data_IF_966172196345
#
_entry.id   IF_966172196345
#
_cell.length_a   1.000
_cell.length_b   1.000
_cell.length_c   1.000
_cell.angle_alpha   90.00
_cell.angle_beta   90.00
_cell.angle_gamma   90.00
#
_symmetry.space_group_name_H-M   'P 1'
#
loop_
_entity.id
_entity.type
_entity.pdbx_description
1 polymer ?
#
# COMPACT_ATOMS: atom_id res chain seq x y z
N UNK A 1 30.23 22.42 -12.72
CA UNK A 1 29.42 21.55 -12.11
C UNK A 1 28.06 22.03 -11.17
N UNK A 2 26.70 21.78 -12.01
CA UNK A 2 25.46 22.07 -11.19
C UNK A 2 25.96 21.55 -9.58
N UNK A 3 25.36 22.57 -9.27
CA UNK A 3 25.46 22.10 -7.66
C UNK A 3 23.78 21.29 -7.48
N UNK A 4 23.87 19.82 -7.72
CA UNK A 4 22.89 19.55 -6.89
C UNK A 4 22.31 19.53 -5.42
N UNK A 5 21.70 19.98 -5.00
CA UNK A 5 21.13 20.37 -4.04
C UNK A 5 20.10 19.07 -3.74
N UNK A 6 20.75 18.62 -2.42
CA UNK A 6 20.91 17.56 -1.48
C UNK A 6 19.44 17.89 -0.40
N UNK A 7 18.71 16.97 0.05
CA UNK A 7 18.31 17.17 1.38
C UNK A 7 18.52 15.57 2.10
N UNK A 8 18.48 15.63 3.34
CA UNK A 8 18.60 14.14 4.13
C UNK A 8 17.25 14.22 5.06
N UNK A 9 16.26 13.02 5.42
CA UNK A 9 15.41 13.04 6.51
C UNK A 9 15.81 11.80 7.24
N UNK A 10 15.33 11.53 8.31
CA UNK A 10 15.37 10.12 9.10
C UNK A 10 14.81 10.15 10.17
N UNK A 11 14.93 9.18 11.19
CA UNK A 11 13.92 8.88 12.35
C UNK A 11 14.71 9.72 13.12
N UNK A 12 15.85 10.09 13.33
CA UNK A 12 16.21 10.86 14.67
C UNK A 12 16.24 12.17 14.91
N UNK A 13 15.33 12.51 13.53
CA UNK A 13 14.95 14.31 13.00
C UNK A 13 13.80 14.58 13.87
N UNK A 14 13.54 15.86 14.65
CA UNK A 14 12.72 16.09 15.54
C UNK A 14 11.05 16.29 13.94
N UNK A 15 10.33 16.39 14.43
CA UNK A 15 9.11 16.27 13.15
C UNK A 15 9.67 18.17 12.35
N UNK A 16 9.55 19.09 12.92
CA UNK A 16 9.79 20.13 12.58
C UNK A 16 10.96 20.17 11.62
N UNK A 17 11.91 19.61 11.84
CA UNK A 17 13.13 19.38 10.64
C UNK A 17 13.01 18.75 9.73
N UNK A 18 12.15 17.23 10.11
CA UNK A 18 11.98 16.88 8.55
C UNK A 18 11.03 17.62 7.88
N UNK A 19 9.57 18.62 8.46
CA UNK A 19 8.87 19.26 7.30
C UNK A 19 9.51 20.38 7.02
N UNK A 20 10.25 20.59 7.57
CA UNK A 20 11.22 22.00 6.80
C UNK A 20 12.21 21.27 5.88
N UNK A 21 12.98 20.35 5.90
CA UNK A 21 13.77 19.33 4.91
C UNK A 21 12.56 19.20 3.74
N UNK A 22 11.77 18.48 3.96
CA UNK A 22 10.44 18.07 2.77
C UNK A 22 9.48 19.32 2.41
N UNK A 23 9.87 20.59 2.71
CA UNK A 23 9.02 21.82 1.85
C UNK A 23 10.33 21.73 0.65
N UNK A 24 11.55 22.01 1.04
CA UNK A 24 13.14 21.73 0.32
C UNK A 24 12.82 21.59 -0.97
N UNK A 25 12.15 20.20 -0.77
CA UNK A 25 12.00 19.04 -1.45
C UNK A 25 10.67 19.15 -2.63
N UNK A 26 9.80 19.90 -1.80
CA UNK A 26 8.36 20.14 -2.95
C UNK A 26 8.31 21.10 -3.40
N UNK A 27 9.09 22.17 -2.63
CA UNK A 27 9.35 23.41 -3.35
C UNK A 27 10.69 23.61 -4.70
N UNK A 28 11.02 22.40 -4.97
CA UNK A 28 12.28 21.75 -6.00
C UNK A 28 13.29 23.08 -5.31
N UNK A 29 13.37 23.71 -4.77
CA UNK A 29 14.88 23.65 -4.45
C UNK A 29 15.76 23.30 -3.98
N UNK A 30 15.34 21.50 -3.48
CA UNK A 30 16.41 20.34 -3.58
C UNK A 30 15.48 19.78 -4.59
N UNK A 31 16.60 19.19 -5.51
CA UNK A 31 16.40 18.32 -6.23
C UNK A 31 16.51 16.54 -5.80
N UNK A 32 17.46 16.68 -4.71
CA UNK A 32 17.39 15.12 -4.45
C UNK A 32 17.39 15.09 -3.24
N UNK A 33 16.14 13.94 -2.60
CA UNK A 33 16.15 13.65 -1.09
C UNK A 33 16.29 12.02 -0.57
N UNK A 34 17.04 12.14 0.18
CA UNK A 34 17.48 10.86 0.67
C UNK A 34 17.49 11.07 1.93
N UNK A 35 16.38 9.86 2.25
CA UNK A 35 15.50 9.16 3.29
C UNK A 35 15.37 8.16 3.79
N UNK A 36 15.53 7.73 4.87
CA UNK A 36 15.17 6.29 5.89
C UNK A 36 13.79 5.74 5.81
N UNK A 37 13.01 5.30 5.80
CA UNK A 37 12.09 4.25 6.03
C UNK A 37 11.00 5.70 6.33
N UNK A 38 11.56 6.67 7.13
CA UNK A 38 10.36 7.41 7.75
C UNK A 38 9.45 8.23 6.76
N UNK A 39 9.76 7.98 5.64
CA UNK A 39 8.74 8.92 4.68
C UNK A 39 7.62 7.80 4.51
N UNK A 40 7.22 6.94 5.06
CA UNK A 40 6.13 5.62 4.52
C UNK A 40 5.05 6.42 4.76
N UNK A 41 4.49 7.80 5.91
CA UNK A 41 3.71 8.48 6.14
C UNK A 41 3.73 9.99 5.37
N UNK A 42 2.37 10.33 4.91
CA UNK A 42 1.49 11.59 4.54
C UNK A 42 2.33 12.29 3.56
N UNK A 43 3.22 12.39 3.11
CA UNK A 43 4.39 13.29 2.29
C UNK A 43 3.57 12.86 0.32
N UNK A 44 3.23 13.77 -0.04
CA UNK A 44 2.71 13.66 -0.96
C UNK A 44 3.60 14.51 -1.83
N UNK A 45 4.92 14.11 -2.85
CA UNK A 45 5.88 14.57 -3.69
C UNK A 45 5.69 15.06 -4.96
N UNK A 46 4.47 15.62 -5.72
CA UNK A 46 3.66 15.25 -7.23
C UNK A 46 4.91 15.12 -8.26
N UNK A 47 5.87 16.30 -7.67
CA UNK A 47 7.62 16.62 -8.87
C UNK A 47 8.26 15.56 -8.57
N UNK A 48 8.09 14.80 -7.68
CA UNK A 48 9.00 13.79 -7.76
C UNK A 48 8.85 12.47 -9.17
N UNK A 49 9.70 12.67 -9.95
CA UNK A 49 9.46 11.54 -11.07
C UNK A 49 10.93 10.35 -10.81
N UNK A 50 11.45 10.04 -9.88
CA UNK A 50 12.01 8.93 -9.80
C UNK A 50 12.24 8.73 -8.00
N UNK A 51 12.33 7.02 -7.74
CA UNK A 51 11.92 6.72 -6.42
C UNK A 51 13.15 5.72 -6.56
N UNK A 52 14.24 5.89 -6.09
CA UNK A 52 15.69 4.61 -6.09
C UNK A 52 15.45 4.23 -4.33
N UNK A 53 14.97 2.59 -4.13
CA UNK A 53 15.09 2.12 -3.01
C UNK A 53 16.15 1.29 -2.83
N UNK A 54 16.87 1.42 -1.70
CA UNK A 54 18.27 0.77 -1.47
C UNK A 54 17.92 -0.22 -0.78
N UNK A 55 18.74 -1.40 -0.98
CA UNK A 55 18.51 -2.64 -0.57
C UNK A 55 16.72 -3.30 -0.25
N UNK A 56 16.79 -3.44 -1.66
CA UNK A 56 15.02 -3.59 -1.64
C UNK A 56 14.69 -4.89 -1.35
N UNK A 57 15.71 -5.98 -1.21
CA UNK A 57 15.14 -7.36 -0.41
C UNK A 57 14.69 -7.34 0.93
N UNK A 58 15.33 -5.86 1.68
CA UNK A 58 15.01 -5.96 2.88
C UNK A 58 13.40 -5.60 3.64
N UNK A 59 12.87 -5.30 1.71
CA UNK A 59 11.51 -4.77 2.16
C UNK A 59 10.32 -5.80 2.03
N UNK A 60 9.02 -5.82 2.60
CA UNK A 60 8.04 -6.52 2.00
C UNK A 60 7.37 -6.07 0.60
N UNK A 61 6.58 -6.66 -0.07
CA UNK A 61 6.08 -6.54 -0.88
C UNK A 61 4.95 -5.11 -0.99
N UNK A 62 4.03 -5.34 0.64
CA UNK A 62 2.96 -3.92 0.68
C UNK A 62 4.09 -3.27 1.02
N UNK A 63 5.44 -2.56 1.83
CA UNK A 63 6.10 -1.66 1.44
C UNK A 63 6.54 -0.94 0.37
N UNK A 64 7.47 -2.17 -0.06
CA UNK A 64 7.70 -1.78 -2.00
C UNK A 64 6.65 -1.16 -2.62
N UNK A 65 5.67 -1.21 -2.69
CA UNK A 65 4.20 -0.88 -3.21
C UNK A 65 4.22 0.37 -2.26
N UNK A 66 3.77 0.40 -1.62
CA UNK A 66 3.59 2.05 -0.92
C UNK A 66 4.52 2.98 -0.74
N UNK A 67 5.98 2.91 -0.93
CA UNK A 67 6.73 3.55 -1.37
C UNK A 67 6.97 4.03 -2.65
N UNK A 68 6.54 2.85 -3.77
CA UNK A 68 6.07 3.18 -5.52
C UNK A 68 5.04 4.14 -5.53
N UNK A 69 3.69 4.20 -5.10
CA UNK A 69 3.32 4.66 -4.94
C UNK A 69 3.34 6.63 -4.27
N UNK A 70 4.03 6.87 -3.99
CA UNK A 70 4.68 8.03 -3.12
C UNK A 70 5.51 8.74 -4.85
N UNK A 71 5.51 8.53 -6.24
CA UNK A 71 6.05 9.11 -7.16
C UNK A 71 5.18 8.63 -8.18
N UNK A 72 5.18 9.37 -9.34
CA UNK A 72 3.89 9.00 -10.61
C UNK A 72 2.69 9.49 -10.74
N UNK A 73 2.29 10.57 -8.84
CA UNK A 73 0.74 11.42 -9.29
C UNK A 73 1.43 12.47 -10.19
N UNK A 74 2.15 12.83 -11.01
CA UNK A 74 2.06 13.99 -11.77
C UNK A 74 1.87 13.45 -13.02
N UNK A 75 1.79 14.35 -13.81
CA UNK A 75 1.49 13.98 -15.40
C UNK A 75 2.04 13.17 -16.57
N UNK A 76 3.70 13.42 -15.82
CA UNK A 76 5.38 12.93 -16.66
C UNK A 76 4.97 11.21 -15.93
N UNK A 77 5.90 10.87 -16.71
CA UNK A 77 6.14 9.29 -16.50
C UNK A 77 7.21 9.38 -15.63
N UNK A 78 7.02 8.17 -14.69
CA UNK A 78 7.70 7.92 -12.84
C UNK A 78 8.40 6.84 -12.94
N UNK A 79 9.68 6.36 -12.57
CA UNK A 79 10.19 5.41 -12.22
C UNK A 79 10.42 5.20 -10.81
N UNK A 80 10.29 3.99 -10.54
CA UNK A 80 11.10 3.44 -9.34
C UNK A 80 12.02 2.10 -9.37
N UNK A 81 13.37 2.33 -9.06
CA UNK A 81 14.17 1.72 -9.02
C UNK A 81 14.72 0.70 -7.89
N UNK A 82 14.68 -0.86 -7.77
CA UNK A 82 14.89 -1.46 -6.64
C UNK A 82 16.52 -2.06 -7.26
N UNK A 83 16.95 -1.04 -6.13
CA UNK A 83 18.39 -1.96 -6.07
C UNK A 83 18.67 -2.64 -5.32
N UNK A 84 19.30 -3.88 -5.51
CA UNK A 84 18.95 -5.28 -4.53
C UNK A 84 21.13 -5.33 -4.41
N UNK A 85 21.56 -6.37 -3.19
CA UNK A 85 22.28 -6.89 -3.34
C UNK A 85 22.84 -7.91 -4.38
N UNK A 86 24.29 -8.33 -4.33
CA UNK A 86 24.05 -9.29 -5.62
C UNK A 86 23.93 -10.91 -5.22
N UNK A 87 23.52 -11.58 -3.97
CA UNK A 87 23.14 -12.64 -4.10
C UNK A 87 21.89 -12.40 -3.65
N UNK A 88 20.43 -12.78 -4.38
CA UNK A 88 19.68 -13.33 -3.80
C UNK A 88 18.88 -14.36 -3.71
N UNK A 89 18.55 -14.77 -2.53
CA UNK A 89 17.69 -15.94 -2.59
C UNK A 89 16.48 -15.72 -3.47
N UNK A 90 16.07 -17.34 -4.05
CA UNK A 90 14.84 -17.66 -5.25
C UNK A 90 13.55 -16.78 -4.22
N UNK A 91 13.68 -16.96 -3.44
CA UNK A 91 12.11 -16.69 -2.60
C UNK A 91 12.11 -14.85 -2.78
N UNK A 92 13.16 -14.30 -2.29
CA UNK A 92 13.41 -12.68 -2.08
C UNK A 92 13.09 -12.45 -4.13
N UNK A 93 14.04 -13.07 -4.75
CA UNK A 93 13.95 -12.34 -6.32
C UNK A 93 12.16 -13.04 -6.78
N UNK A 94 11.86 -13.39 -6.68
CA UNK A 94 10.45 -13.90 -7.30
C UNK A 94 9.61 -12.85 -6.73
N UNK A 95 9.58 -12.24 -5.21
CA UNK A 95 9.02 -11.17 -4.74
C UNK A 95 9.23 -9.96 -5.35
N UNK A 96 10.70 -9.93 -5.70
CA UNK A 96 10.69 -8.69 -6.27
C UNK A 96 10.28 -8.43 -8.09
N UNK A 97 10.39 -9.83 -8.70
CA UNK A 97 9.97 -9.87 -9.78
C UNK A 97 8.64 -9.33 -9.98
N UNK A 98 7.86 -9.36 -9.11
CA UNK A 98 6.23 -9.36 -8.60
C UNK A 98 6.33 -7.87 -9.33
N UNK A 99 7.25 -6.64 -8.25
CA UNK A 99 6.94 -5.60 -8.23
C UNK A 99 7.12 -4.99 -9.67
N UNK A 100 8.22 -5.68 -10.03
CA UNK A 100 8.87 -4.97 -11.63
C UNK A 100 7.42 -5.03 -12.39
N UNK A 101 6.72 -6.70 -12.32
CA UNK A 101 6.00 -6.73 -13.32
C UNK A 101 4.24 -5.98 -12.97
N UNK A 102 3.95 -5.63 -12.25
CA UNK A 102 2.74 -5.38 -12.01
C UNK A 102 2.35 -4.27 -11.15
N UNK A 103 1.65 -3.44 -11.59
CA UNK A 103 1.50 -1.86 -10.43
C UNK A 103 -0.11 -2.15 -9.63
N UNK A 104 -0.36 -3.25 -10.24
CA UNK A 104 -2.11 -3.43 -9.51
C UNK A 104 -1.20 -4.14 -7.68
N UNK A 105 -1.94 -3.49 -6.74
CA UNK A 105 -1.88 -3.93 -5.31
C UNK A 105 -2.84 -4.88 -5.35
N UNK A 106 -4.10 -5.42 -5.87
CA UNK A 106 -4.25 -6.72 -5.37
C UNK A 106 -3.65 -7.64 -5.72
N UNK A 107 -2.96 -7.93 -7.24
CA UNK A 107 -1.84 -8.58 -7.40
C UNK A 107 -0.83 -9.11 -6.62
N UNK A 108 -0.38 -7.87 -6.33
CA UNK A 108 0.77 -7.53 -5.51
C UNK A 108 0.95 -8.40 -3.45
N UNK A 109 -0.71 -7.60 -3.39
CA UNK A 109 -1.53 -8.43 -2.36
C UNK A 109 -1.21 -9.99 -2.29
N UNK A 110 -2.21 -10.69 -2.90
CA UNK A 110 -2.35 -11.65 -3.67
C UNK A 110 -0.90 -12.50 -3.07
N UNK A 111 0.04 -11.97 -3.90
CA UNK A 111 1.24 -12.93 -4.68
C UNK A 111 2.50 -12.82 -3.05
N UNK A 112 2.41 -11.54 -2.17
CA UNK A 112 2.34 -11.34 -0.69
C UNK A 112 2.00 -12.62 0.38
N UNK A 113 0.46 -12.66 0.16
CA UNK A 113 -0.21 -13.46 0.76
C UNK A 113 0.39 -14.95 0.52
N UNK A 114 0.46 -15.26 -0.77
CA UNK A 114 0.58 -16.90 -1.30
C UNK A 114 2.51 -16.88 -1.09
N UNK A 115 3.56 -15.79 -1.29
CA UNK A 115 4.88 -15.99 -0.64
C UNK A 115 4.92 -16.28 0.87
N UNK A 116 4.26 -15.84 1.61
CA UNK A 116 4.52 -16.05 3.11
C UNK A 116 3.73 -17.35 3.01
N UNK A 117 2.83 -18.19 3.13
CA UNK A 117 2.41 -19.17 3.04
C UNK A 117 1.15 -19.23 3.97
N UNK A 118 0.80 -20.20 4.84
CA UNK A 118 -0.55 -20.30 5.45
C UNK A 118 0.12 -20.16 6.51
N UNK A 119 1.02 -20.11 7.45
CA UNK A 119 1.75 -20.21 8.66
C UNK A 119 1.94 -18.90 9.25
N UNK A 120 2.03 -18.04 8.30
CA UNK A 120 2.16 -16.81 8.66
C UNK A 120 1.31 -15.77 8.94
N UNK A 121 0.03 -16.30 8.56
CA UNK A 121 -1.78 -15.58 9.35
C UNK A 121 -1.82 -16.14 10.38
N UNK A 122 -1.01 -16.70 10.82
CA UNK A 122 -1.05 -16.85 12.67
C UNK A 122 -0.66 -15.80 13.31
N UNK A 123 0.74 -14.79 12.42
CA UNK A 123 1.45 -13.92 12.80
C UNK A 123 1.18 -12.34 12.93
N UNK A 124 -0.45 -12.52 11.88
CA UNK A 124 -0.54 -10.96 11.93
C UNK A 124 -1.88 -10.55 12.46
N UNK A 125 -1.84 -11.69 14.03
CA UNK A 125 -2.80 -10.76 14.89
C UNK A 125 -2.16 -9.76 15.63
N UNK A 126 -1.23 -9.01 15.66
CA UNK A 126 -0.97 -7.41 15.67
C UNK A 126 -1.93 -6.67 15.38
N UNK A 127 -2.47 -6.70 13.95
CA UNK A 127 -3.05 -6.03 13.51
C UNK A 127 -5.08 -5.66 13.58
N UNK A 128 -5.25 -6.45 14.01
CA UNK A 128 -6.43 -6.45 14.93
C UNK A 128 -7.82 -6.44 13.93
N UNK A 129 -7.99 -6.81 13.42
CA UNK A 129 -9.10 -7.72 12.07
C UNK A 129 -8.99 -9.20 11.54
N UNK A 130 -9.21 -9.97 12.84
CA UNK A 130 -9.83 -10.89 11.83
C UNK A 130 -11.00 -10.98 11.03
N UNK A 131 -10.62 -11.34 9.97
CA UNK A 131 -11.32 -11.50 8.89
C UNK A 131 -12.43 -12.57 9.24
N UNK A 132 -13.09 -12.76 9.94
CA UNK A 132 -13.76 -14.34 10.39
C UNK A 132 -14.72 -14.22 9.41
N UNK A 133 -14.31 -14.71 7.83
CA UNK A 133 -15.25 -15.23 6.98
C UNK A 133 -15.59 -16.55 6.82
N UNK A 134 -16.81 -16.59 7.35
CA UNK A 134 -17.28 -17.92 7.53
C UNK A 134 -17.21 -18.93 6.73
N UNK A 135 -16.88 -18.61 4.98
CA UNK A 135 -17.39 -19.30 3.93
C UNK A 135 -16.18 -19.05 2.89
N UNK A 136 -15.42 -18.12 2.98
CA UNK A 136 -14.27 -17.47 2.28
C UNK A 136 -12.98 -17.60 2.84
N UNK A 137 -12.05 -18.10 1.80
CA UNK A 137 -10.72 -17.75 2.33
C UNK A 137 -10.09 -16.78 1.32
N UNK A 138 -9.50 -16.04 2.20
CA UNK A 138 -8.82 -14.65 1.11
C UNK A 138 -7.93 -15.23 0.11
N UNK A 139 -6.96 -16.21 0.65
CA UNK A 139 -6.11 -16.60 -0.03
C UNK A 139 -6.18 -17.89 -1.25
N UNK A 140 -7.40 -18.39 -0.97
CA UNK A 140 -7.73 -19.16 -1.91
C UNK A 140 -8.70 -18.67 -3.33
N UNK A 141 -9.71 -17.63 -2.31
CA UNK A 141 -10.47 -17.18 -3.15
C UNK A 141 -10.50 -15.63 -3.83
N UNK A 142 -9.34 -15.65 -4.05
CA UNK A 142 -8.95 -13.56 -5.12
C UNK A 142 -10.08 -13.76 -5.64
N UNK A 143 -9.85 -14.17 -6.68
CA UNK A 143 -10.71 -14.11 -8.19
C UNK A 143 -11.69 -14.06 -7.41
N UNK A 144 -12.82 -14.35 -6.27
CA UNK A 144 -13.99 -14.53 -6.15
C UNK A 144 -14.25 -13.06 -5.38
N UNK A 145 -13.10 -12.77 -4.30
CA UNK A 145 -13.10 -10.84 -4.00
C UNK A 145 -13.43 -10.25 -5.02
N UNK A 146 -12.40 -10.31 -5.83
CA UNK A 146 -12.81 -9.22 -7.64
C UNK A 146 -13.84 -9.42 -7.74
N UNK A 147 -14.64 -10.30 -8.30
CA UNK A 147 -16.05 -10.60 -8.40
C UNK A 147 -17.22 -9.84 -7.49
N UNK A 148 -16.88 -10.32 -6.55
CA UNK A 148 -17.48 -9.79 -5.20
C UNK A 148 -17.52 -8.41 -4.84
N UNK A 149 -16.35 -7.72 -5.22
CA UNK A 149 -16.39 -6.09 -4.92
C UNK A 149 -17.24 -5.67 -6.28
N UNK A 150 -16.83 -6.17 -7.02
CA UNK A 150 -17.98 -5.47 -8.27
C UNK A 150 -19.17 -5.72 -8.21
N UNK A 151 -19.29 -6.78 -7.57
CA UNK A 151 -20.93 -6.71 -7.49
C UNK A 151 -21.58 -5.63 -6.24
N UNK A 152 -20.73 -6.04 -5.08
CA UNK A 152 -20.70 -4.78 -4.08
C UNK A 152 -21.13 -3.41 -4.28
N UNK A 153 -19.49 -2.60 -5.35
CA UNK A 153 -19.97 -1.29 -6.14
C UNK A 153 -21.87 -1.22 -7.27
N UNK A 154 -21.53 -2.51 -7.47
CA UNK A 154 -22.99 -1.75 -8.67
C UNK A 154 -24.19 -1.89 -7.35
N UNK A 155 -24.68 -2.47 -6.08
CA UNK A 155 -25.23 -2.30 -5.30
C UNK A 155 -25.21 -1.26 -4.47
N UNK A 156 -23.85 -0.88 -3.74
CA UNK A 156 -23.97 0.53 -3.84
C UNK A 156 -24.59 1.25 -4.53
N UNK A 157 -23.91 1.66 -5.55
CA UNK A 157 -24.53 2.19 -6.87
C UNK A 157 -25.91 2.51 -7.03
N UNK A 158 -26.37 1.80 -7.05
CA UNK A 158 -28.05 1.17 -7.58
C UNK A 158 -28.55 1.40 -6.32
N UNK A 159 -27.89 1.62 -5.13
CA UNK A 159 -29.23 1.65 -3.58
C UNK A 159 -28.22 2.16 -2.59
N UNK A 160 -27.75 3.41 -2.91
CA UNK A 160 -26.62 4.43 -2.04
C UNK A 160 -27.27 4.84 -0.81
N UNK A 161 -28.66 4.63 -0.35
CA UNK A 161 -29.52 4.96 1.22
C UNK A 161 -29.92 3.61 1.67
N UNK A 162 -29.93 2.14 0.74
CA UNK A 162 -30.31 0.89 1.29
C UNK A 162 -31.52 0.86 1.43
N UNK A 163 -32.30 1.24 0.87
CA UNK A 163 -34.18 1.63 1.29
C UNK A 163 -34.67 0.40 0.14
N UNK A 164 -33.97 -0.02 -1.23
CA UNK A 164 -34.41 -0.92 -2.21
C UNK A 164 -34.74 -2.17 -1.75
N UNK A 165 -36.05 -3.00 -1.18
CA UNK A 165 -36.65 -4.32 -0.60
C UNK A 165 -35.57 -5.11 -1.49
N UNK A 166 -35.21 -5.35 -2.84
CA UNK A 166 -34.46 -6.49 -2.90
C UNK A 166 -32.83 -6.47 -2.48
N UNK A 167 -32.05 -5.47 -1.40
CA UNK A 167 -31.17 -5.19 -0.69
C UNK A 167 -31.33 -5.08 0.58
N UNK A 168 -32.47 -5.22 1.34
CA UNK A 168 -33.18 -5.51 2.49
C UNK A 168 -32.03 -5.96 3.66
N UNK A 169 -32.14 -7.38 2.72
CA UNK A 169 -31.20 -8.37 3.97
C UNK A 169 -29.44 -7.82 4.35
N UNK A 170 -28.73 -7.35 2.41
CA UNK A 170 -27.43 -7.47 2.79
C UNK A 170 -27.21 -6.21 3.52
N UNK A 171 -28.22 -4.86 3.75
CA UNK A 171 -28.02 -3.86 4.62
C UNK A 171 -28.42 -4.25 6.11
N UNK A 172 -29.53 -5.15 6.04
CA UNK A 172 -29.29 -5.62 7.59
C UNK A 172 -28.27 -6.15 8.11
N UNK A 173 -27.64 -6.97 7.68
CA UNK A 173 -26.46 -7.88 7.96
C UNK A 173 -25.40 -6.60 7.96
N UNK A 174 -24.72 -5.83 7.13
CA UNK A 174 -23.70 -4.68 7.46
C UNK A 174 -24.08 -4.01 8.67
N UNK A 175 -25.72 -3.69 9.08
CA UNK A 175 -26.01 -2.89 10.25
C UNK A 175 -25.78 -3.61 11.72
N UNK A 176 -25.68 -4.70 11.41
CA UNK A 176 -25.48 -5.89 12.44
C UNK A 176 -24.11 -6.19 12.66
N UNK A 177 -23.10 -6.20 11.94
CA UNK A 177 -21.58 -6.47 11.78
C UNK A 177 -20.93 -5.27 12.49
N UNK A 178 -21.45 -3.52 12.21
CA UNK A 178 -20.62 -2.54 12.79
C UNK A 178 -21.43 -2.53 14.15
N UNK A 179 -22.47 -3.19 14.71
CA UNK A 179 -22.69 -2.98 15.79
C UNK A 179 -21.90 -3.79 16.74
N UNK A 180 -21.02 -4.66 15.90
CA UNK A 180 -20.46 -5.85 16.78
C UNK A 180 -19.15 -5.38 17.00
N UNK A 181 -18.64 -4.41 16.85
CA UNK A 181 -17.36 -3.52 17.22
C UNK A 181 -16.54 -3.94 15.74
N UNK A 182 -16.42 -2.95 14.27
CA UNK A 182 -15.11 -1.94 13.86
C UNK A 182 -15.72 -0.77 13.53
N UNK A 183 -14.72 -0.10 13.83
CA UNK A 183 -14.95 1.58 13.89
C UNK A 183 -14.20 1.53 12.62
N UNK A 184 -14.35 1.32 11.73
CA UNK A 184 -13.93 1.68 10.09
C UNK A 184 -13.79 3.15 9.40
N UNK A 185 -13.94 3.90 9.97
CA UNK A 185 -13.49 5.57 9.97
C UNK A 185 -12.80 5.81 10.71
N UNK A 186 -11.97 4.80 11.17
CA UNK A 186 -10.00 5.25 11.75
C UNK A 186 -9.14 3.96 11.30
N UNK A 187 -9.46 4.09 9.63
CA UNK A 187 -8.61 3.40 9.02
C UNK A 187 -8.13 3.96 7.43
N UNK A 188 -8.13 5.37 7.72
CA UNK A 188 -7.89 6.44 6.41
C UNK A 188 -6.51 7.06 7.18
#
# INVERSE_FOLDING_TARGET
ASDVYKRQVHGKMKAAEKDAQMQLFVSGEAQIMVATTVIEVGVNVPNASVMIIENAERFGLSQLHQLRGRVGRGAEQSYCILVTGYKLVEETRKRLEIMVRTNDGFEIAEADLKLRGPGDLEGTQQSGIAFDLKIADIARDGQLLQYVRNVAEEVVDADPTGIRPENEILWRQLKALRKTNVNWASIS
#
